data_IF_171570799337
#
_entry.id   IF_171570799337
#
_cell.length_a   1.000
_cell.length_b   1.000
_cell.length_c   1.000
_cell.angle_alpha   90.00
_cell.angle_beta   90.00
_cell.angle_gamma   90.00
#
_symmetry.space_group_name_H-M   'P 1'
#
loop_
_entity.id
_entity.type
_entity.pdbx_description
1 polymer ?
#
# COMPACT_ATOMS: atom_id res chain seq x y z
N UNK A 1 -14.51 -15.48 -33.88
CA UNK A 1 -13.59 -14.20 -33.84
C UNK A 1 -13.13 -13.52 -34.98
N UNK A 2 -13.94 -12.66 -35.34
CA UNK A 2 -12.91 -11.88 -36.69
C UNK A 2 -11.72 -11.22 -36.37
N UNK A 3 -10.52 -11.18 -35.86
CA UNK A 3 -9.16 -10.72 -35.63
C UNK A 3 -8.91 -9.46 -36.46
N UNK A 4 -8.46 -8.50 -35.91
CA UNK A 4 -8.04 -7.12 -36.73
C UNK A 4 -6.90 -7.55 -37.31
N UNK A 5 -7.03 -7.12 -38.92
CA UNK A 5 -5.85 -6.83 -40.17
C UNK A 5 -4.86 -6.01 -38.72
N UNK A 6 -3.32 -6.56 -39.38
CA UNK A 6 -2.50 -5.67 -38.47
C UNK A 6 -2.43 -4.09 -38.96
N UNK A 7 -3.03 -4.00 -40.32
CA UNK A 7 -2.96 -2.29 -40.71
C UNK A 7 -4.21 -1.86 -39.93
N UNK A 8 -4.95 -2.12 -39.62
CA UNK A 8 -6.31 -1.77 -38.70
C UNK A 8 -5.72 -1.87 -37.23
N UNK A 9 -5.02 -2.53 -36.75
CA UNK A 9 -4.37 -1.91 -35.47
C UNK A 9 -2.84 -1.38 -35.40
N UNK A 10 -2.66 -0.71 -36.23
CA UNK A 10 -1.93 0.62 -36.46
C UNK A 10 -2.42 1.41 -36.31
N UNK A 11 -3.85 2.13 -36.78
CA UNK A 11 -4.87 2.97 -36.59
C UNK A 11 -4.91 3.28 -35.70
N UNK A 12 -5.41 1.98 -34.93
CA UNK A 12 -5.70 1.97 -33.24
C UNK A 12 -4.54 2.60 -32.36
N UNK A 13 -3.34 2.60 -32.93
CA UNK A 13 -2.05 2.49 -32.43
C UNK A 13 -1.73 4.33 -32.73
N UNK A 14 -1.86 4.64 -33.85
CA UNK A 14 -1.89 5.98 -34.30
C UNK A 14 -2.78 7.00 -33.63
N UNK A 15 -3.56 6.53 -32.74
CA UNK A 15 -4.73 7.22 -32.88
C UNK A 15 -4.79 7.29 -31.05
N UNK A 16 -4.02 6.11 -30.58
CA UNK A 16 -3.84 6.35 -29.13
C UNK A 16 -2.61 7.22 -28.39
N UNK A 17 -1.44 6.78 -29.60
CA UNK A 17 -0.44 7.92 -29.69
C UNK A 17 -0.53 9.25 -29.56
N UNK A 18 -1.59 9.62 -31.04
CA UNK A 18 -2.25 11.21 -30.49
C UNK A 18 -2.85 11.84 -30.11
N UNK A 19 -3.59 10.77 -28.70
CA UNK A 19 -4.15 11.56 -27.56
C UNK A 19 -3.90 11.31 -26.51
N UNK A 20 -1.57 11.48 -26.67
CA UNK A 20 -1.25 11.95 -24.78
C UNK A 20 -1.33 10.86 -24.25
N UNK A 21 -1.23 9.11 -24.56
CA UNK A 21 -1.67 8.30 -23.80
C UNK A 21 0.36 7.68 -23.39
N UNK A 22 0.11 7.41 -21.67
CA UNK A 22 1.21 7.43 -21.32
C UNK A 22 1.67 5.49 -21.59
N UNK A 23 3.28 6.02 -22.06
CA UNK A 23 3.93 4.29 -22.73
C UNK A 23 3.14 3.36 -21.93
N UNK A 24 3.02 3.09 -20.48
CA UNK A 24 2.61 2.44 -19.58
C UNK A 24 1.32 2.11 -19.83
N UNK A 25 -0.14 2.65 -20.59
CA UNK A 25 -0.74 2.52 -20.30
C UNK A 25 -0.89 2.31 -22.04
N UNK A 26 -0.32 2.44 -22.58
CA UNK A 26 -0.95 2.29 -23.89
C UNK A 26 -1.39 0.66 -24.57
N UNK A 27 -0.03 -0.25 -24.01
CA UNK A 27 -0.20 -1.25 -24.04
C UNK A 27 -1.49 -2.39 -24.08
N UNK A 28 -2.32 -1.52 -22.62
CA UNK A 28 -3.20 -2.38 -22.32
C UNK A 28 -4.67 -1.80 -22.54
N UNK A 29 -4.44 -0.03 -22.85
CA UNK A 29 -5.38 0.24 -24.08
C UNK A 29 -5.60 -0.22 -25.00
N UNK A 30 -4.74 -0.43 -26.02
CA UNK A 30 -4.45 -0.84 -26.87
C UNK A 30 -5.22 -2.23 -27.20
N UNK A 31 -5.26 -3.28 -26.27
CA UNK A 31 -5.98 -4.46 -26.02
C UNK A 31 -6.94 -4.48 -25.89
N UNK A 32 -7.60 -3.36 -24.77
CA UNK A 32 -8.95 -3.22 -24.69
C UNK A 32 -9.53 -3.03 -25.77
N UNK A 33 -9.47 -1.77 -26.31
CA UNK A 33 -10.02 -0.97 -27.72
C UNK A 33 -10.04 -2.03 -28.73
N UNK A 34 -8.90 -3.16 -28.59
CA UNK A 34 -8.76 -3.98 -30.32
C UNK A 34 -10.24 -5.19 -29.76
N UNK A 35 -10.24 -5.43 -28.73
CA UNK A 35 -11.20 -6.48 -28.34
C UNK A 35 -12.50 -5.55 -28.54
N UNK A 36 -12.74 -4.49 -28.00
CA UNK A 36 -13.99 -3.73 -28.25
C UNK A 36 -14.32 -3.48 -29.70
N UNK A 37 -13.70 -3.33 -30.87
CA UNK A 37 -13.55 -3.02 -32.06
C UNK A 37 -14.36 -4.30 -32.70
N UNK A 38 -13.29 -5.55 -32.22
CA UNK A 38 -13.32 -6.74 -32.69
C UNK A 38 -14.90 -7.56 -32.08
N UNK A 39 -15.05 -7.05 -30.85
CA UNK A 39 -16.61 -7.07 -30.56
C UNK A 39 -17.28 -6.43 -31.74
N UNK A 40 -17.69 -5.29 -31.78
CA UNK A 40 -18.45 -4.90 -32.76
C UNK A 40 -18.66 -5.32 -34.16
N UNK A 41 -17.30 -5.38 -35.07
CA UNK A 41 -17.20 -6.28 -36.18
C UNK A 41 -17.96 -7.63 -35.91
N UNK A 42 -17.81 -8.26 -34.96
CA UNK A 42 -18.76 -9.22 -34.63
C UNK A 42 -20.32 -9.55 -35.07
N UNK A 43 -20.41 -8.45 -34.20
CA UNK A 43 -22.31 -7.76 -34.38
C UNK A 43 -22.88 -7.47 -36.12
N UNK A 44 -21.69 -6.86 -36.68
CA UNK A 44 -22.02 -7.12 -37.89
C UNK A 44 -21.70 -5.14 -38.37
N UNK A 45 -20.96 -5.08 -37.72
CA UNK A 45 -20.69 -3.28 -37.83
C UNK A 45 -19.36 -3.19 -39.13
N UNK A 46 -19.13 -2.20 -40.20
CA UNK A 46 -17.79 -2.13 -40.55
C UNK A 46 -17.11 -1.59 -39.51
N UNK A 47 -15.56 -2.03 -40.02
CA UNK A 47 -14.79 -1.75 -39.09
C UNK A 47 -14.61 0.06 -38.72
N UNK A 48 -15.21 0.61 -39.43
CA UNK A 48 -14.89 2.05 -39.78
C UNK A 48 -15.89 2.66 -38.75
N UNK A 49 -17.16 2.60 -38.56
CA UNK A 49 -18.46 2.21 -38.00
C UNK A 49 -18.33 1.73 -36.49
N UNK A 50 -17.41 0.61 -35.95
CA UNK A 50 -17.33 0.39 -35.10
C UNK A 50 -16.44 0.91 -34.25
N UNK A 51 -15.36 1.14 -34.85
CA UNK A 51 -13.82 2.59 -34.53
C UNK A 51 -14.86 3.82 -34.25
N UNK A 52 -15.21 4.14 -35.20
CA UNK A 52 -16.16 5.56 -34.79
C UNK A 52 -16.77 5.54 -33.75
N UNK A 53 -17.87 4.20 -33.19
CA UNK A 53 -18.50 4.03 -32.48
C UNK A 53 -17.77 4.19 -30.99
N UNK A 54 -16.94 2.96 -30.95
CA UNK A 54 -15.68 3.02 -29.67
C UNK A 54 -15.14 4.51 -29.52
N UNK A 55 -14.54 4.87 -30.87
CA UNK A 55 -13.89 6.57 -30.56
C UNK A 55 -15.01 7.40 -29.33
N UNK A 56 -16.29 7.55 -30.32
CA UNK A 56 -17.01 8.66 -29.94
C UNK A 56 -17.35 7.93 -27.99
N UNK A 57 -17.37 6.62 -27.76
CA UNK A 57 -17.53 6.39 -26.42
C UNK A 57 -16.36 6.32 -25.39
N UNK A 58 -15.00 6.16 -26.11
CA UNK A 58 -13.90 6.42 -25.58
C UNK A 58 -13.49 7.89 -24.98
N UNK A 59 -13.71 8.74 -25.95
CA UNK A 59 -13.03 9.96 -26.32
C UNK A 59 -13.54 10.81 -24.82
N UNK A 60 -14.79 11.69 -25.08
CA UNK A 60 -14.93 12.22 -24.73
C UNK A 60 -15.25 12.23 -22.82
N UNK A 61 -16.01 11.44 -22.30
CA UNK A 61 -16.48 11.13 -21.06
C UNK A 61 -15.05 10.19 -20.24
N UNK A 62 -15.01 9.12 -21.02
CA UNK A 62 -13.86 8.24 -20.33
C UNK A 62 -12.52 8.86 -19.78
N UNK A 63 -11.98 9.89 -20.93
CA UNK A 63 -10.03 10.48 -20.89
C UNK A 63 -10.72 11.93 -19.83
N UNK A 64 -12.11 12.67 -19.97
CA UNK A 64 -12.13 13.70 -19.20
C UNK A 64 -12.84 12.69 -17.57
N UNK A 65 -12.79 11.63 -17.66
CA UNK A 65 -13.05 11.27 -15.98
C UNK A 65 -12.02 10.89 -15.51
N UNK A 66 -10.92 10.07 -16.59
CA UNK A 66 -9.80 9.43 -16.09
C UNK A 66 -8.98 10.56 -15.46
N UNK A 67 -8.65 11.24 -16.70
CA UNK A 67 -8.08 12.98 -16.16
C UNK A 67 -8.82 13.48 -14.62
N UNK A 68 -9.62 14.02 -14.92
CA UNK A 68 -10.55 14.35 -13.63
C UNK A 68 -9.80 13.25 -12.04
N UNK A 69 -10.26 12.31 -12.60
CA UNK A 69 -9.99 11.24 -11.22
C UNK A 69 -8.54 10.88 -10.86
N UNK A 70 -7.86 11.00 -11.96
CA UNK A 70 -6.55 11.10 -11.76
C UNK A 70 -5.92 12.10 -11.07
N UNK A 71 -6.04 13.37 -11.75
CA UNK A 71 -5.58 14.45 -10.82
C UNK A 71 -6.30 15.17 -9.64
N UNK A 72 -7.42 14.64 -9.51
CA UNK A 72 -7.72 14.82 -8.09
C UNK A 72 -7.02 13.85 -6.87
N UNK A 73 -6.60 12.58 -7.66
CA UNK A 73 -6.14 11.75 -6.69
C UNK A 73 -4.55 12.06 -6.74
N UNK A 74 -3.44 12.78 -7.69
CA UNK A 74 -2.04 13.04 -7.82
C UNK A 74 -2.12 14.27 -7.09
N UNK A 75 -3.30 15.22 -6.76
CA UNK A 75 -2.63 16.36 -6.34
C UNK A 75 -2.99 16.33 -4.62
N UNK A 76 -2.09 16.38 -3.76
CA UNK A 76 -2.33 16.52 -3.02
C UNK A 76 -2.43 18.79 -2.66
N UNK A 77 -3.64 18.77 -1.56
CA UNK A 77 -3.84 20.70 -1.60
C UNK A 77 -2.22 20.73 -0.71
N UNK A 78 -2.08 22.29 -1.01
CA UNK A 78 -0.57 22.97 -0.47
C UNK A 78 -1.21 22.75 1.18
N UNK A 79 -2.20 22.91 1.32
CA UNK A 79 -2.18 22.83 2.91
C UNK A 79 -1.83 21.32 3.18
N UNK A 80 -2.56 20.86 2.77
CA UNK A 80 -2.00 18.86 3.42
C UNK A 80 -0.92 18.80 2.69
N UNK A 81 0.11 19.40 1.93
CA UNK A 81 1.68 19.24 1.24
C UNK A 81 2.38 19.63 2.97
N UNK A 82 1.93 20.77 3.37
CA UNK A 82 2.62 21.74 4.23
C UNK A 82 2.83 21.31 5.52
N UNK A 83 1.79 19.87 5.92
CA UNK A 83 1.81 19.21 6.92
C UNK A 83 1.88 17.80 7.00
N UNK A 84 2.16 17.31 5.69
CA UNK A 84 2.60 15.89 5.41
C UNK A 84 3.70 15.78 6.23
N UNK A 85 3.84 14.48 6.30
CA UNK A 85 4.95 13.95 6.77
C UNK A 85 6.09 12.91 5.43
N UNK A 86 7.26 13.16 5.18
CA UNK A 86 7.97 12.49 3.90
C UNK A 86 7.20 10.92 3.66
N UNK A 87 6.77 10.11 4.85
CA UNK A 87 6.10 9.04 4.72
C UNK A 87 4.61 9.06 3.93
N UNK A 88 3.93 10.02 4.62
CA UNK A 88 2.75 10.41 3.52
C UNK A 88 3.07 10.49 2.47
N UNK A 89 3.80 11.09 1.93
CA UNK A 89 4.42 11.65 0.20
C UNK A 89 4.65 10.70 -0.67
N UNK A 90 5.54 10.03 0.21
CA UNK A 90 5.99 8.58 -0.63
C UNK A 90 4.82 7.90 -0.51
N UNK A 91 4.06 7.47 0.35
CA UNK A 91 3.30 6.00 -0.20
C UNK A 91 1.67 6.30 -0.19
N UNK A 92 1.96 7.83 -0.58
CA UNK A 92 0.39 8.15 -1.31
C UNK A 92 -0.18 7.33 -2.76
N UNK A 93 -1.20 8.09 -2.54
CA UNK A 93 -2.35 7.13 -4.04
C UNK A 93 -2.14 5.43 -3.83
N UNK A 94 -1.66 5.00 -5.01
CA UNK A 94 -2.02 3.21 -5.23
C UNK A 94 -1.00 2.47 -3.72
N UNK A 95 0.32 3.49 -3.54
CA UNK A 95 0.93 2.93 -2.45
C UNK A 95 0.46 2.87 -0.90
N UNK A 96 -1.07 3.76 -0.86
CA UNK A 96 -1.77 3.58 0.15
C UNK A 96 -2.68 2.55 0.14
N UNK A 97 -3.50 2.20 -1.48
CA UNK A 97 -4.64 1.60 -1.91
C UNK A 97 -4.20 0.07 -1.06
N UNK A 98 -2.49 -0.52 -1.70
CA UNK A 98 -1.92 -1.58 -1.31
C UNK A 98 -1.73 -2.06 0.23
N UNK A 99 -1.89 -0.93 1.19
CA UNK A 99 -1.85 -0.58 2.39
C UNK A 99 -0.47 -1.18 2.96
N UNK A 100 0.46 -0.82 1.79
CA UNK A 100 1.80 -0.68 1.87
C UNK A 100 2.35 0.27 3.26
N UNK A 101 1.21 1.79 3.57
CA UNK A 101 0.94 2.74 4.24
C UNK A 101 1.20 2.19 6.13
N UNK A 102 0.00 1.71 5.95
CA UNK A 102 -0.57 0.68 7.14
C UNK A 102 1.05 0.01 7.73
N UNK A 103 1.07 -0.76 6.93
CA UNK A 103 2.40 -1.86 7.32
C UNK A 103 3.61 -0.92 7.66
N UNK A 104 3.99 0.19 7.44
CA UNK A 104 5.23 0.67 7.86
C UNK A 104 4.79 1.70 9.03
N UNK A 105 3.85 2.50 9.06
CA UNK A 105 3.71 2.76 10.32
C UNK A 105 3.54 1.86 11.56
N UNK A 106 2.88 0.89 11.01
CA UNK A 106 2.78 -0.62 12.31
C UNK A 106 4.09 -1.29 12.86
N UNK A 107 4.85 -1.54 11.73
CA UNK A 107 6.13 -1.68 11.73
C UNK A 107 6.96 -1.08 12.86
N UNK A 108 7.60 -0.03 12.38
CA UNK A 108 8.48 0.87 13.60
C UNK A 108 7.91 0.74 14.73
N UNK A 109 6.73 0.57 15.33
CA UNK A 109 6.02 0.27 17.26
C UNK A 109 6.50 -0.68 17.12
N UNK A 110 5.78 -2.11 16.24
CA UNK A 110 5.80 -3.33 16.41
C UNK A 110 7.27 -3.63 16.62
N UNK A 111 8.46 -3.25 16.27
CA UNK A 111 9.80 -3.57 16.23
C UNK A 111 10.30 -3.74 17.62
N UNK A 112 9.83 -1.87 17.73
CA UNK A 112 10.43 -1.18 19.13
C UNK A 112 9.80 -1.86 20.39
N UNK A 113 8.37 -2.74 20.03
CA UNK A 113 7.98 -3.40 21.56
C UNK A 113 8.62 -4.64 21.91
N UNK A 114 8.59 -5.44 20.09
CA UNK A 114 9.52 -6.40 20.52
C UNK A 114 10.87 -6.54 21.19
N UNK A 115 12.03 -5.54 20.58
CA UNK A 115 13.12 -4.88 20.92
C UNK A 115 13.08 -4.74 22.37
N UNK A 116 12.06 -4.14 23.58
CA UNK A 116 11.81 -3.76 24.54
C UNK A 116 11.13 -5.14 25.29
N UNK A 117 10.30 -6.34 24.92
CA UNK A 117 10.23 -7.32 25.48
C UNK A 117 11.58 -7.80 25.09
N UNK A 118 12.32 -8.39 24.44
CA UNK A 118 13.56 -8.96 24.72
C UNK A 118 14.70 -8.57 25.40
N UNK A 119 14.87 -7.48 25.45
CA UNK A 119 16.15 -6.76 26.60
C UNK A 119 14.91 -7.22 27.44
N UNK A 120 14.25 -6.88 27.69
CA UNK A 120 13.49 -6.98 29.27
C UNK A 120 13.70 -8.86 29.72
N UNK A 121 13.23 -9.19 28.84
CA UNK A 121 13.22 -10.90 29.09
C UNK A 121 15.21 -11.21 29.26
N UNK A 122 15.83 -10.90 28.61
CA UNK A 122 17.32 -11.01 28.67
C UNK A 122 17.72 -10.58 30.26
N UNK A 123 17.45 -9.33 30.18
CA UNK A 123 18.16 -9.05 31.78
C UNK A 123 17.11 -9.56 33.02
N UNK A 124 16.18 -10.05 33.13
CA UNK A 124 15.25 -11.42 33.56
C UNK A 124 16.34 -12.23 34.08
N UNK A 125 16.40 -13.20 32.63
CA UNK A 125 17.49 -14.35 32.29
C UNK A 125 18.74 -13.65 33.78
N UNK A 126 19.39 -12.91 32.93
CA UNK A 126 20.86 -12.47 33.42
C UNK A 126 20.76 -12.59 34.88
N UNK A 127 19.52 -11.53 35.47
CA UNK A 127 19.56 -11.97 36.74
C UNK A 127 19.20 -13.50 37.52
N UNK A 128 18.45 -14.26 37.18
CA UNK A 128 17.90 -15.13 37.58
C UNK A 128 19.14 -16.26 37.65
N UNK A 129 19.95 -16.41 36.75
CA UNK A 129 20.99 -17.26 36.22
C UNK A 129 22.02 -16.58 37.73
N UNK A 130 22.44 -15.75 37.57
CA UNK A 130 23.79 -14.55 38.62
C UNK A 130 23.12 -15.31 40.17
N UNK A 131 21.74 -15.10 40.41
CA UNK A 131 20.99 -15.36 41.26
C UNK A 131 21.27 -16.82 41.86
N UNK A 132 20.77 -17.65 40.91
CA UNK A 132 21.44 -19.46 41.38
C UNK A 132 22.51 -19.32 41.49
N UNK A 133 23.68 -19.11 40.80
CA UNK A 133 24.95 -19.23 41.04
C UNK A 133 25.79 -18.31 42.54
N UNK A 134 24.83 -17.40 42.82
CA UNK A 134 25.35 -16.96 44.10
C UNK A 134 24.43 -17.30 45.42
N UNK A 135 23.50 -18.51 45.22
CA UNK A 135 22.80 -18.88 45.92
C UNK A 135 21.63 -18.14 47.12
N UNK A 136 21.76 -16.88 47.23
CA UNK A 136 21.35 -15.94 48.06
C UNK A 136 20.33 -15.00 47.18
N UNK A 137 19.42 -14.80 47.49
CA UNK A 137 18.26 -13.88 46.81
C UNK A 137 17.78 -12.60 47.42
N UNK A 138 18.38 -11.58 46.74
CA UNK A 138 18.52 -10.01 47.68
C UNK A 138 17.80 -8.99 46.48
N UNK A 139 16.28 -8.58 46.36
CA UNK A 139 16.48 -7.46 45.87
C UNK A 139 16.75 -6.20 46.00
N UNK A 140 17.24 -5.90 47.29
CA UNK A 140 18.14 -4.52 47.16
C UNK A 140 19.55 -4.68 46.77
N UNK A 141 19.86 -5.91 45.96
CA UNK A 141 20.83 -6.18 45.26
C UNK A 141 21.22 -5.23 44.04
N UNK A 142 22.26 -5.30 43.60
CA UNK A 142 22.23 -4.88 42.06
C UNK A 142 21.46 -6.02 40.71
N UNK A 143 21.79 -7.15 41.11
CA UNK A 143 20.89 -7.84 40.12
C UNK A 143 19.60 -7.89 40.80
N UNK A 144 18.69 -8.12 41.76
CA UNK A 144 17.52 -7.64 42.40
C UNK A 144 16.97 -6.57 41.31
N UNK A 145 17.77 -5.35 41.31
CA UNK A 145 17.31 -4.26 40.84
C UNK A 145 17.07 -4.48 39.20
N UNK A 146 18.03 -5.05 38.76
CA UNK A 146 18.03 -5.34 37.08
C UNK A 146 17.06 -6.26 36.63
N UNK A 147 16.25 -7.66 37.50
CA UNK A 147 15.62 -8.36 37.52
C UNK A 147 14.21 -7.32 38.12
N UNK A 148 14.04 -6.26 38.40
CA UNK A 148 12.61 -5.47 38.43
C UNK A 148 12.81 -4.50 37.20
N UNK A 149 13.67 -3.79 36.65
CA UNK A 149 13.75 -3.53 35.72
C UNK A 149 13.38 -3.97 34.37
N UNK A 150 13.77 -5.42 34.50
CA UNK A 150 13.71 -5.83 33.12
C UNK A 150 12.09 -6.75 33.42
N UNK A 151 11.39 -7.15 34.76
CA UNK A 151 10.22 -7.36 34.58
C UNK A 151 9.32 -6.17 34.01
N UNK A 152 9.67 -4.32 35.29
CA UNK A 152 8.86 -3.36 34.26
C UNK A 152 8.80 -2.93 32.71
N UNK A 153 9.67 -3.32 31.95
CA UNK A 153 10.19 -3.22 31.07
C UNK A 153 9.22 -4.17 30.10
N UNK A 154 9.22 -5.30 30.58
CA UNK A 154 8.80 -6.58 29.56
C UNK A 154 6.69 -6.58 30.00
N UNK A 155 6.73 -6.54 31.39
CA UNK A 155 5.17 -5.89 31.44
C UNK A 155 4.87 -4.86 30.63
N UNK A 156 5.44 -3.58 30.75
CA UNK A 156 5.28 -2.44 29.75
C UNK A 156 5.19 -2.60 28.55
N UNK A 157 5.98 -3.41 27.60
CA UNK A 157 5.55 -3.84 26.59
C UNK A 157 4.92 -4.98 25.91
N UNK A 158 4.14 -5.64 26.97
CA UNK A 158 3.16 -6.87 26.96
C UNK A 158 1.82 -5.91 26.51
N UNK A 159 2.09 -4.84 27.54
CA UNK A 159 0.63 -4.04 27.69
C UNK A 159 0.26 -3.40 26.50
N UNK A 160 1.56 -2.76 25.96
CA UNK A 160 1.07 -1.74 24.71
C UNK A 160 1.32 -2.81 23.78
N UNK A 161 1.51 -4.03 23.48
CA UNK A 161 1.26 -5.17 22.34
C UNK A 161 -0.23 -5.39 22.34
N UNK A 162 -0.76 -5.43 23.46
CA UNK A 162 -2.34 -5.82 23.59
C UNK A 162 -2.93 -4.54 23.22
N UNK A 163 -2.88 -3.63 23.70
CA UNK A 163 -3.84 -2.32 23.38
C UNK A 163 -3.61 -2.17 21.88
N UNK A 164 -2.38 -2.66 21.17
CA UNK A 164 -2.27 -1.99 19.91
C UNK A 164 -3.00 -3.00 18.77
N UNK A 165 -3.00 -4.35 19.75
CA UNK A 165 -3.59 -6.13 19.19
C UNK A 165 -5.47 -5.47 18.57
N UNK A 166 -5.70 -4.73 20.28
CA UNK A 166 -7.14 -4.62 20.05
C UNK A 166 -7.82 -3.16 19.48
N UNK A 167 -6.46 -2.11 18.95
CA UNK A 167 -6.93 -1.01 18.31
C UNK A 167 -7.05 -1.14 16.85
N UNK A 168 -5.92 -2.61 16.29
CA UNK A 168 -6.03 -3.43 15.06
C UNK A 168 -7.61 -3.63 14.39
N UNK A 169 -7.98 -4.76 15.37
CA UNK A 169 -8.74 -5.64 15.51
C UNK A 169 -10.51 -4.19 15.23
N UNK A 170 -10.14 -3.10 15.70
CA UNK A 170 -11.12 -2.33 16.04
C UNK A 170 -10.97 -1.54 14.40
N UNK A 171 -9.89 -1.75 13.65
CA UNK A 171 -9.68 -0.58 12.55
C UNK A 171 -10.06 -1.66 11.11
N UNK A 172 -10.16 -2.68 11.62
CA UNK A 172 -10.28 -3.90 10.33
C UNK A 172 -12.12 -3.76 9.70
N UNK A 173 -12.58 -3.54 10.95
CA UNK A 173 -14.06 -3.36 10.89
C UNK A 173 -14.69 -2.58 10.33
N UNK A 174 -14.17 -1.26 10.07
CA UNK A 174 -14.52 0.07 9.38
C UNK A 174 -14.18 -0.08 8.06
#
# INVERSE_FOLDING_TARGET
MEKLNPQQVEILYRHLVLNGTDEALFEELLDHLACEVEHYMWIGLPFETALDKVQLEANAKAVKYLRKTYQIELTMNEDQLRQADLDDIVFQFRNKAYGAYDLRQEYRTSLRTAMLMTVGLVLMLMALLTIFSAGKWSYLSVWGAVWLVGLLSFSYAVGTCIHQRIQQKYRVVR
#
